data_IF_297302093933
#
_entry.id   IF_297302093933
#
_cell.length_a   1.000
_cell.length_b   1.000
_cell.length_c   1.000
_cell.angle_alpha   90.00
_cell.angle_beta   90.00
_cell.angle_gamma   90.00
#
_symmetry.space_group_name_H-M   'P 1'
#
loop_
_entity.id
_entity.type
_entity.pdbx_description
1 polymer ?
#
# COMPACT_ATOMS: atom_id res chain seq x y z
N UNK A 1 14.60 -6.18 -14.08
CA UNK A 1 14.72 -4.79 -13.69
C UNK A 1 14.31 -4.02 -15.00
N UNK A 2 13.28 -3.02 -14.70
CA UNK A 2 13.06 -2.09 -15.81
C UNK A 2 14.35 -0.84 -16.00
N UNK A 3 15.00 -0.33 -16.48
CA UNK A 3 15.98 0.33 -17.17
C UNK A 3 14.82 1.89 -17.08
N UNK A 4 14.02 1.91 -17.60
CA UNK A 4 12.63 2.83 -17.52
C UNK A 4 12.47 3.47 -16.31
N UNK A 5 12.85 2.74 -15.15
CA UNK A 5 11.89 3.42 -13.68
C UNK A 5 13.42 3.95 -12.93
N UNK A 6 13.14 4.80 -12.44
CA UNK A 6 13.90 5.97 -11.61
C UNK A 6 12.79 6.04 -10.15
N UNK A 7 14.01 6.83 -9.24
CA UNK A 7 13.65 6.84 -8.25
C UNK A 7 14.42 7.73 -7.16
N UNK A 8 13.83 8.99 -6.81
CA UNK A 8 14.61 9.57 -5.43
C UNK A 8 13.49 8.89 -4.10
N UNK A 9 14.38 8.71 -3.30
CA UNK A 9 14.19 7.86 -1.78
C UNK A 9 14.88 9.17 -0.91
N UNK A 10 14.13 9.63 -0.05
CA UNK A 10 14.82 10.50 1.01
C UNK A 10 14.16 10.33 2.49
N UNK A 11 15.14 9.91 3.36
CA UNK A 11 14.72 9.57 5.25
C UNK A 11 15.57 10.64 6.03
N UNK A 12 15.22 11.52 6.69
CA UNK A 12 15.48 12.49 7.46
C UNK A 12 15.32 12.29 8.83
N UNK A 13 16.08 11.60 9.86
CA UNK A 13 16.15 11.75 11.35
C UNK A 13 17.03 12.65 11.57
N UNK A 14 17.67 13.65 11.70
CA UNK A 14 18.06 14.71 12.38
C UNK A 14 17.92 16.21 11.76
N UNK A 15 17.24 16.72 12.85
CA UNK A 15 16.79 18.68 12.80
C UNK A 15 17.26 18.72 14.14
N UNK A 16 18.38 19.78 13.68
CA UNK A 16 18.94 20.87 14.71
C UNK A 16 17.72 21.83 15.33
N UNK A 17 16.94 22.14 14.40
CA UNK A 17 15.54 22.86 14.59
C UNK A 17 14.37 21.88 15.11
N UNK A 18 14.07 20.97 14.50
CA UNK A 18 13.18 20.74 15.43
C UNK A 18 13.70 19.28 16.45
N UNK A 19 12.34 18.35 16.76
CA UNK A 19 12.46 17.38 17.69
C UNK A 19 13.48 16.32 16.44
N UNK A 20 14.49 15.69 16.67
CA UNK A 20 14.93 14.00 15.86
C UNK A 20 13.65 13.26 16.18
N UNK A 21 13.87 12.51 14.87
CA UNK A 21 13.25 11.08 14.41
C UNK A 21 14.13 9.94 14.98
N UNK A 22 13.79 8.81 14.76
CA UNK A 22 14.09 7.92 14.75
C UNK A 22 14.15 6.72 13.75
N UNK A 23 13.11 6.53 12.83
CA UNK A 23 12.56 5.45 11.79
C UNK A 23 12.59 5.91 10.15
N UNK A 24 12.97 7.85 10.06
CA UNK A 24 12.79 7.58 8.97
C UNK A 24 13.70 7.22 7.73
N UNK A 25 15.08 7.50 8.27
CA UNK A 25 16.02 6.93 7.75
C UNK A 25 16.20 5.48 6.98
N UNK A 26 15.47 4.54 8.32
CA UNK A 26 15.59 3.19 8.25
C UNK A 26 14.23 2.76 7.05
N UNK A 27 12.98 3.36 7.17
CA UNK A 27 11.68 3.37 6.42
C UNK A 27 12.26 3.29 4.95
N UNK A 28 13.34 5.00 4.53
CA UNK A 28 13.67 5.27 3.22
C UNK A 28 14.84 4.02 3.02
N UNK A 29 15.57 3.64 3.58
CA UNK A 29 16.54 2.52 3.16
C UNK A 29 15.79 1.42 2.79
N UNK A 30 14.69 0.88 3.34
CA UNK A 30 14.08 -0.47 3.25
C UNK A 30 13.59 0.20 1.98
N UNK A 31 12.92 0.58 2.19
CA UNK A 31 12.29 1.17 0.67
C UNK A 31 12.71 1.45 -0.49
N UNK A 32 13.91 1.59 -0.65
CA UNK A 32 15.28 1.51 -1.44
C UNK A 32 15.87 0.51 -2.06
N UNK A 33 16.06 -0.44 -0.77
CA UNK A 33 16.03 -1.84 -0.95
C UNK A 33 14.93 -2.85 -1.89
N UNK A 34 13.65 -2.68 -1.41
CA UNK A 34 12.46 -3.07 -2.38
C UNK A 34 12.81 -2.65 -3.80
N UNK A 35 12.92 -1.00 -3.78
CA UNK A 35 12.70 -0.54 -5.46
C UNK A 35 13.70 -1.12 -6.25
N UNK A 36 15.33 -1.50 -5.28
CA UNK A 36 16.18 -2.08 -6.36
C UNK A 36 16.30 -3.51 -6.39
N UNK A 37 15.27 -4.78 -5.98
CA UNK A 37 14.52 -5.86 -6.24
C UNK A 37 13.76 -6.35 -7.72
N UNK A 38 14.40 -7.24 -8.26
CA UNK A 38 13.74 -7.51 -9.79
C UNK A 38 12.32 -8.17 -9.18
N UNK A 39 11.97 -8.69 -8.54
CA UNK A 39 10.66 -8.82 -8.26
C UNK A 39 10.20 -7.95 -7.15
N UNK A 40 10.80 -6.67 -7.07
CA UNK A 40 10.27 -5.25 -6.24
C UNK A 40 9.93 -3.82 -7.53
N UNK A 41 10.61 -3.17 -6.86
CA UNK A 41 10.37 -1.84 -7.85
C UNK A 41 11.55 -2.10 -8.71
N UNK A 42 11.95 -2.73 -9.67
CA UNK A 42 13.17 -3.16 -10.65
C UNK A 42 13.67 -1.97 -10.84
N UNK A 43 14.51 -1.03 -10.17
CA UNK A 43 14.55 0.09 -10.81
C UNK A 43 16.05 -0.02 -10.70
N UNK A 44 17.14 0.27 -11.40
CA UNK A 44 18.56 0.74 -11.44
C UNK A 44 19.39 1.15 -10.83
N UNK A 45 20.48 0.47 -10.43
CA UNK A 45 21.05 1.37 -9.17
C UNK A 45 21.41 2.60 -9.28
N UNK A 46 22.05 2.81 -10.42
CA UNK A 46 22.11 4.21 -11.67
C UNK A 46 20.87 5.04 -11.36
N UNK A 47 19.59 4.91 -11.60
CA UNK A 47 18.40 5.60 -11.48
C UNK A 47 17.70 5.53 -9.79
N UNK A 48 18.98 5.10 -9.29
CA UNK A 48 17.98 5.70 -7.63
C UNK A 48 18.99 6.40 -7.16
N UNK A 49 18.14 7.42 -6.39
CA UNK A 49 19.34 8.35 -5.85
C UNK A 49 18.47 8.23 -4.44
N UNK A 50 19.59 7.26 -3.01
CA UNK A 50 19.24 7.64 -1.71
C UNK A 50 19.67 8.29 -1.38
N UNK A 51 18.99 9.48 -0.51
CA UNK A 51 19.64 10.49 0.05
C UNK A 51 19.35 10.35 1.55
N UNK A 52 20.36 9.67 2.44
CA UNK A 52 20.54 9.35 3.37
C UNK A 52 21.88 9.95 4.01
N UNK A 53 21.63 10.62 5.01
CA UNK A 53 22.75 11.19 5.51
C UNK A 53 22.87 10.99 7.24
N UNK A 54 23.94 9.73 7.37
CA UNK A 54 24.04 9.38 8.58
C UNK A 54 24.63 10.01 10.29
N UNK A 55 24.80 9.77 11.11
CA UNK A 55 25.34 10.54 12.33
C UNK A 55 26.31 10.87 12.24
N UNK A 56 27.60 9.49 11.63
CA UNK A 56 28.73 9.93 10.99
C UNK A 56 29.10 11.13 9.98
N UNK A 57 27.91 11.15 9.04
CA UNK A 57 27.90 11.99 8.07
C UNK A 57 28.32 13.59 8.31
N UNK A 58 27.23 13.99 9.63
CA UNK A 58 27.21 15.08 10.40
C UNK A 58 28.06 15.99 11.10
N UNK A 59 28.36 17.17 11.04
CA UNK A 59 29.08 17.50 12.00
C UNK A 59 28.56 17.66 13.09
N UNK A 60 29.36 17.39 14.21
CA UNK A 60 29.15 18.16 16.13
C UNK A 60 29.48 19.31 16.53
N UNK A 61 28.69 19.68 16.89
CA UNK A 61 27.57 20.11 17.19
C UNK A 61 26.67 20.19 15.82
N UNK A 62 25.04 19.58 15.59
CA UNK A 62 24.85 19.82 14.04
C UNK A 62 24.31 21.10 14.24
N UNK A 63 24.37 22.24 13.65
CA UNK A 63 23.78 23.57 13.13
C UNK A 63 22.86 23.68 12.01
N UNK A 64 21.78 24.62 12.15
CA UNK A 64 21.24 24.49 10.94
C UNK A 64 21.51 24.60 9.76
N UNK A 65 22.81 25.73 9.56
CA UNK A 65 23.63 25.77 8.53
C UNK A 65 24.33 24.25 7.25
N UNK A 66 24.85 23.66 8.23
CA UNK A 66 25.47 22.57 8.31
C UNK A 66 24.32 21.30 8.01
N UNK A 67 23.29 21.18 8.57
CA UNK A 67 22.05 20.26 8.58
C UNK A 67 21.59 19.59 6.93
N UNK A 68 21.33 18.75 6.74
CA UNK A 68 21.15 17.75 5.56
C UNK A 68 20.30 16.83 5.85
N UNK A 69 19.25 16.25 4.69
CA UNK A 69 19.67 16.90 2.86
C UNK A 69 18.88 18.61 3.04
N UNK A 70 18.92 19.28 2.57
CA UNK A 70 18.40 20.01 1.63
C UNK A 70 17.45 20.35 0.72
N UNK A 71 16.49 21.33 0.44
CA UNK A 71 16.04 21.42 -0.70
C UNK A 71 16.76 21.03 -2.02
N UNK A 72 17.54 21.73 -2.45
CA UNK A 72 18.45 21.84 -3.29
C UNK A 72 18.93 20.58 -3.91
N UNK A 73 19.44 19.65 -2.86
CA UNK A 73 20.29 18.82 -3.07
C UNK A 73 19.17 17.84 -3.59
N UNK A 74 17.74 17.46 -2.98
CA UNK A 74 17.05 16.75 -3.66
C UNK A 74 16.09 17.06 -5.13
N UNK A 75 16.02 18.16 -4.97
CA UNK A 75 16.01 18.81 -6.39
C UNK A 75 16.42 18.50 -7.36
N UNK A 76 18.04 19.13 -7.51
CA UNK A 76 18.88 18.33 -8.52
C UNK A 76 19.44 17.12 -8.67
N UNK A 77 19.32 16.43 -7.49
CA UNK A 77 18.45 14.89 -8.15
C UNK A 77 17.38 14.55 -8.66
N UNK A 78 16.70 14.83 -8.68
CA UNK A 78 15.27 14.99 -9.57
C UNK A 78 15.41 15.50 -10.82
N UNK A 79 16.00 16.17 -10.96
CA UNK A 79 16.54 17.19 -11.88
C UNK A 79 17.53 16.27 -12.72
N UNK A 80 18.42 15.57 -12.61
CA UNK A 80 19.28 14.77 -13.35
C UNK A 80 18.42 13.64 -14.01
N UNK A 81 17.38 12.91 -13.48
CA UNK A 81 16.56 11.81 -13.43
C UNK A 81 15.85 12.08 -14.40
N UNK A 82 15.27 13.47 -14.42
CA UNK A 82 14.27 14.26 -15.28
C UNK A 82 15.10 13.73 -16.62
N UNK A 83 16.61 15.00 -16.89
CA UNK A 83 17.05 14.82 -18.10
C UNK A 83 17.59 13.79 -18.92
N UNK A 84 18.05 12.44 -17.88
CA UNK A 84 18.39 11.46 -17.82
C UNK A 84 16.59 10.55 -19.04
N UNK A 85 16.05 10.86 -18.06
CA UNK A 85 14.08 10.52 -18.61
C UNK A 85 14.32 10.65 -20.16
N UNK A 86 14.16 11.96 -20.09
CA UNK A 86 14.23 12.85 -21.79
C UNK A 86 15.43 12.83 -22.91
N UNK A 87 16.51 12.36 -22.25
CA UNK A 87 17.28 11.77 -23.71
C UNK A 87 16.71 10.86 -24.00
N UNK A 88 16.47 9.72 -22.80
CA UNK A 88 16.32 8.09 -23.71
C UNK A 88 14.99 8.57 -24.09
N UNK A 89 13.67 9.60 -24.24
CA UNK A 89 12.47 9.24 -25.05
C UNK A 89 12.65 10.16 -25.86
N UNK A 90 13.82 10.99 -26.15
CA UNK A 90 14.08 11.55 -26.98
C UNK A 90 14.33 10.63 -28.41
N UNK A 91 15.05 9.50 -27.99
CA UNK A 91 16.00 9.09 -28.87
C UNK A 91 14.98 7.16 -28.87
N UNK A 92 14.36 7.02 -27.87
CA UNK A 92 13.18 6.28 -28.22
C UNK A 92 11.88 6.24 -27.47
N UNK A 93 11.02 6.73 -28.28
CA UNK A 93 10.00 7.84 -28.14
C UNK A 93 8.95 6.50 -27.29
N UNK A 94 8.45 5.47 -27.95
CA UNK A 94 7.78 4.89 -27.60
C UNK A 94 8.13 3.67 -26.06
N UNK A 95 9.05 4.11 -25.45
CA UNK A 95 9.73 3.97 -24.25
C UNK A 95 8.91 4.86 -23.23
N UNK A 96 8.44 5.59 -23.43
CA UNK A 96 7.92 6.47 -22.47
C UNK A 96 6.72 5.66 -21.87
N UNK A 97 5.82 4.71 -22.60
CA UNK A 97 4.62 4.17 -21.40
C UNK A 97 5.43 3.50 -20.85
N UNK A 98 6.78 3.17 -20.58
CA UNK A 98 7.12 2.13 -19.73
C UNK A 98 7.74 2.83 -18.21
N UNK A 99 8.32 4.64 -18.85
CA UNK A 99 8.92 5.07 -17.67
C UNK A 99 8.07 5.46 -16.43
N UNK A 100 8.88 5.35 -15.37
CA UNK A 100 8.57 5.32 -13.75
C UNK A 100 8.84 6.33 -12.80
N UNK A 101 8.48 7.38 -12.57
CA UNK A 101 9.20 7.96 -11.37
C UNK A 101 8.50 7.47 -9.71
N UNK A 102 9.34 7.01 -9.01
CA UNK A 102 9.09 6.75 -7.83
C UNK A 102 9.42 8.13 -7.09
N UNK A 103 8.84 8.65 -6.03
CA UNK A 103 9.18 9.71 -4.95
C UNK A 103 8.88 9.11 -3.26
N UNK A 104 9.97 8.69 -2.65
CA UNK A 104 9.87 8.29 -1.32
C UNK A 104 9.87 9.09 -0.85
N UNK A 105 9.18 9.80 0.19
CA UNK A 105 10.35 10.93 1.60
C UNK A 105 9.72 9.93 3.17
N UNK A 106 10.55 10.29 4.32
CA UNK A 106 10.46 10.00 5.22
C UNK A 106 10.62 10.74 6.05
N UNK A 107 9.97 11.34 7.13
CA UNK A 107 10.36 12.41 8.18
C UNK A 107 9.62 13.50 8.96
N UNK A 108 9.87 14.89 9.26
CA UNK A 108 8.74 16.03 9.63
C UNK A 108 8.23 15.80 8.52
N UNK A 109 6.59 16.83 8.75
CA UNK A 109 6.11 16.64 7.70
C UNK A 109 5.19 17.98 7.74
N UNK A 110 4.60 19.07 6.73
CA UNK A 110 3.63 19.63 7.23
C UNK A 110 2.65 19.71 6.03
N UNK A 111 1.23 20.53 5.91
CA UNK A 111 0.55 20.61 5.53
C UNK A 111 0.38 22.36 5.12
N UNK A 112 0.87 23.25 4.21
CA UNK A 112 1.52 24.45 4.49
C UNK A 112 -0.05 24.66 3.79
N UNK A 113 -0.82 24.10 2.80
CA UNK A 113 -1.91 24.47 1.65
C UNK A 113 -3.19 23.09 2.20
N UNK A 114 -4.00 23.05 1.79
CA UNK A 114 -5.41 22.24 1.82
C UNK A 114 -4.66 21.06 0.63
N UNK A 115 -4.89 19.54 0.95
CA UNK A 115 -4.14 18.66 0.23
C UNK A 115 -2.43 18.75 0.19
N UNK A 116 -1.92 19.43 0.43
CA UNK A 116 -0.43 19.37 0.42
C UNK A 116 -0.03 18.07 1.49
N UNK A 117 1.01 17.04 1.13
CA UNK A 117 2.12 16.68 1.73
C UNK A 117 3.38 17.45 1.32
N UNK A 118 4.14 17.85 2.44
CA UNK A 118 5.44 18.70 2.21
C UNK A 118 6.60 18.46 3.67
N UNK A 119 7.52 17.58 3.04
CA UNK A 119 8.68 16.96 3.97
C UNK A 119 9.28 18.24 4.41
N UNK A 120 9.61 18.33 5.72
CA UNK A 120 10.38 19.51 6.03
C UNK A 120 12.09 18.86 6.03
N UNK A 121 12.51 19.87 5.30
CA UNK A 121 14.00 19.77 5.17
C UNK A 121 14.85 19.61 6.72
N UNK A 122 15.92 18.91 6.83
CA UNK A 122 16.99 18.86 8.15
C UNK A 122 16.79 20.16 8.67
N UNK A 123 17.08 21.34 7.51
CA UNK A 123 17.56 22.71 8.11
C UNK A 123 15.73 23.83 8.44
N UNK A 124 14.90 23.20 8.44
CA UNK A 124 13.60 23.78 8.54
C UNK A 124 13.72 23.66 10.30
N UNK A 125 13.13 24.55 10.58
CA UNK A 125 13.45 25.13 12.41
C UNK A 125 11.61 26.49 12.55
N UNK A 126 11.20 26.53 13.28
CA UNK A 126 10.34 27.25 13.87
C UNK A 126 10.63 28.89 13.11
N UNK A 127 9.39 29.29 12.25
CA UNK A 127 9.90 30.53 11.63
C UNK A 127 10.58 30.43 10.14
N UNK A 128 10.87 29.32 10.09
CA UNK A 128 11.83 28.96 8.78
C UNK A 128 11.20 27.40 7.97
N UNK A 129 9.32 27.34 8.48
CA UNK A 129 9.03 25.83 7.82
C UNK A 129 9.20 26.09 6.35
N UNK A 130 9.54 27.29 5.49
CA UNK A 130 9.55 27.37 4.27
C UNK A 130 10.53 26.08 3.37
N UNK A 131 11.21 25.83 4.47
CA UNK A 131 12.21 24.77 3.86
C UNK A 131 11.68 23.55 4.17
N UNK A 132 10.92 23.15 2.85
CA UNK A 132 10.36 21.45 2.85
C UNK A 132 10.31 21.47 1.47
N UNK A 133 10.07 20.29 1.05
CA UNK A 133 9.36 19.82 -0.44
C UNK A 133 8.28 19.27 -0.77
N UNK A 134 7.39 19.71 -1.05
CA UNK A 134 5.88 19.72 -1.86
C UNK A 134 6.00 18.67 -2.71
N UNK A 135 5.25 17.06 -2.32
CA UNK A 135 5.04 16.42 -3.21
C UNK A 135 4.01 16.42 -3.72
N UNK A 136 3.11 17.54 -3.51
CA UNK A 136 1.98 17.62 -4.71
C UNK A 136 2.51 18.97 -5.96
N UNK A 137 3.30 19.42 -5.29
CA UNK A 137 3.77 20.33 -6.44
C UNK A 137 5.27 20.14 -7.11
N UNK A 138 5.61 18.73 -6.81
CA UNK A 138 6.32 17.72 -7.99
C UNK A 138 5.69 17.14 -8.76
N UNK A 139 4.65 16.46 -8.38
CA UNK A 139 3.48 15.74 -8.74
C UNK A 139 2.87 16.59 -10.10
N UNK A 140 2.36 17.48 -9.69
CA UNK A 140 1.72 18.37 -10.70
C UNK A 140 2.40 19.07 -11.90
N UNK A 141 4.00 18.93 -11.15
CA UNK A 141 4.64 19.70 -12.12
C UNK A 141 4.98 18.45 -13.46
N UNK A 142 5.34 17.15 -12.33
CA UNK A 142 5.73 16.08 -13.77
C UNK A 142 4.33 15.56 -14.61
N UNK A 143 3.43 15.82 -13.84
CA UNK A 143 1.82 15.67 -14.61
C UNK A 143 2.02 16.61 -15.95
N UNK A 144 2.23 17.67 -15.81
CA UNK A 144 2.02 19.00 -16.72
C UNK A 144 3.49 18.75 -17.38
N UNK A 145 4.78 18.42 -17.54
CA UNK A 145 6.07 18.03 -18.04
C UNK A 145 5.36 16.66 -19.17
N UNK A 146 5.15 15.67 -18.80
CA UNK A 146 4.65 14.45 -19.28
C UNK A 146 5.90 13.65 -19.01
N UNK A 147 6.86 14.01 -18.22
CA UNK A 147 8.46 13.49 -18.37
C UNK A 147 8.17 11.58 -18.71
N UNK A 148 7.23 11.34 -17.49
CA UNK A 148 7.20 9.67 -16.86
C UNK A 148 5.67 9.85 -16.96
N UNK A 149 5.30 8.57 -17.69
CA UNK A 149 4.17 7.95 -17.61
C UNK A 149 3.32 7.34 -16.60
N UNK A 150 4.01 7.27 -15.81
CA UNK A 150 3.94 6.45 -14.00
C UNK A 150 4.39 7.59 -13.26
N UNK A 151 3.83 8.07 -12.20
CA UNK A 151 4.45 8.65 -10.94
C UNK A 151 3.83 8.15 -9.33
N UNK A 152 4.73 7.74 -8.91
CA UNK A 152 4.49 7.18 -7.80
C UNK A 152 5.09 7.69 -6.83
N UNK A 153 3.76 8.30 -5.87
CA UNK A 153 4.76 9.17 -4.74
C UNK A 153 3.88 8.98 -3.80
N UNK A 154 5.15 8.70 -2.64
CA UNK A 154 4.75 8.04 -0.89
C UNK A 154 5.60 9.35 0.02
N UNK A 155 4.96 9.47 0.57
CA UNK A 155 5.25 10.42 2.03
C UNK A 155 4.91 9.84 2.90
N UNK A 156 5.66 9.46 3.99
CA UNK A 156 5.53 9.33 5.10
C UNK A 156 6.03 10.15 6.38
N UNK A 157 5.17 11.45 6.23
CA UNK A 157 4.92 12.43 7.07
C UNK A 157 4.29 13.07 7.76
N UNK A 158 4.08 13.37 9.00
CA UNK A 158 3.12 13.92 9.17
C UNK A 158 2.01 15.29 8.40
N UNK A 159 0.82 15.38 8.55
CA UNK A 159 0.64 16.58 7.47
C UNK A 159 -0.18 17.83 8.57
N UNK A 160 0.54 18.05 9.20
CA UNK A 160 0.14 19.48 10.65
C UNK A 160 -0.40 20.33 9.67
N UNK A 161 -1.09 21.37 9.71
CA UNK A 161 -1.68 22.48 9.18
C UNK A 161 -0.62 23.76 10.05
N UNK A 162 0.58 24.10 9.02
CA UNK A 162 1.23 25.29 9.01
C UNK A 162 0.82 25.97 7.50
N UNK A 163 -0.47 26.92 7.78
CA UNK A 163 -0.86 27.35 6.82
C UNK A 163 0.26 28.82 6.49
N UNK A 164 0.95 29.26 7.83
CA UNK A 164 1.98 30.87 7.49
C UNK A 164 3.48 29.88 6.53
N UNK A 165 3.65 28.62 6.69
CA UNK A 165 4.71 28.56 5.99
C UNK A 165 4.73 28.84 4.64
N UNK A 166 5.75 28.80 3.42
CA UNK A 166 5.67 29.24 2.26
C UNK A 166 5.85 27.50 1.31
N UNK A 167 5.14 27.10 0.82
CA UNK A 167 4.87 26.25 -0.44
C UNK A 167 6.69 26.28 -1.33
N UNK A 168 7.23 25.18 -1.00
CA UNK A 168 8.21 25.07 -1.85
C UNK A 168 8.46 24.19 -2.97
N UNK A 169 7.71 24.60 -4.35
CA UNK A 169 7.82 24.01 -5.50
C UNK A 169 9.39 23.79 -6.65
N UNK A 170 8.69 22.85 -7.41
CA UNK A 170 10.22 23.09 -8.23
C UNK A 170 10.82 24.30 -8.79
N UNK A 171 11.61 24.64 -8.82
CA UNK A 171 12.16 25.63 -9.06
C UNK A 171 12.67 25.89 -10.73
N UNK A 172 12.61 24.96 -11.38
CA UNK A 172 12.57 24.62 -12.75
C UNK A 172 11.64 25.59 -13.77
N UNK A 173 11.89 25.90 -14.83
CA UNK A 173 10.90 26.24 -15.91
C UNK A 173 9.65 25.64 -15.96
N UNK A 174 8.90 25.83 -16.47
CA UNK A 174 7.41 25.43 -16.38
C UNK A 174 7.31 24.76 -17.94
N UNK A 175 7.58 23.49 -17.89
CA UNK A 175 7.23 22.39 -19.09
C UNK A 175 5.76 22.14 -19.45
N UNK A 176 5.39 22.12 -20.82
CA UNK A 176 4.01 21.14 -20.90
C UNK A 176 4.34 20.24 -22.31
N UNK A 177 4.49 18.92 -21.59
CA UNK A 177 4.59 17.73 -22.22
C UNK A 177 3.60 17.75 -23.53
N UNK A 178 3.68 16.70 -24.48
CA UNK A 178 2.58 15.65 -25.00
C UNK A 178 3.27 14.09 -25.27
N UNK A 179 3.23 13.82 -24.64
CA UNK A 179 3.73 12.45 -24.72
C UNK A 179 2.29 11.13 -24.25
N UNK A 180 1.13 12.19 -23.42
CA UNK A 180 0.34 11.31 -23.59
C UNK A 180 -0.86 11.48 -21.62
N UNK A 181 -1.69 10.68 -21.72
CA UNK A 181 -2.14 11.03 -20.19
C UNK A 181 -0.92 10.12 -19.31
N UNK A 182 -1.40 10.57 -18.25
CA UNK A 182 0.25 10.42 -17.07
C UNK A 182 -1.19 9.79 -15.89
N UNK A 183 -0.74 8.44 -15.65
CA UNK A 183 -0.70 8.14 -14.41
C UNK A 183 -0.37 8.22 -13.16
N UNK A 184 -1.13 8.57 -12.13
CA UNK A 184 -0.28 8.91 -10.84
C UNK A 184 -0.85 8.10 -9.35
N UNK A 185 -0.08 7.73 -8.55
CA UNK A 185 -0.19 6.82 -7.24
C UNK A 185 0.21 7.99 -5.95
N UNK A 186 -0.38 9.53 -5.76
CA UNK A 186 0.06 9.75 -4.25
C UNK A 186 -0.14 8.88 -3.25
N UNK A 187 0.86 8.18 -2.36
CA UNK A 187 -0.01 7.84 -1.08
C UNK A 187 0.80 8.91 0.01
N UNK A 188 -0.15 8.95 1.36
CA UNK A 188 0.34 9.93 2.20
C UNK A 188 0.12 9.04 3.54
N UNK A 189 0.53 9.28 4.48
CA UNK A 189 1.24 8.69 5.70
C UNK A 189 -0.53 8.69 6.47
N UNK A 190 -1.03 10.25 6.16
CA UNK A 190 -2.68 10.73 7.01
C UNK A 190 -3.13 11.35 6.39
N UNK A 191 -4.45 11.94 6.50
CA UNK A 191 -5.37 12.49 5.80
C UNK A 191 -4.54 13.72 6.73
N UNK A 192 -5.56 15.13 5.50
CA UNK A 192 -5.32 16.82 6.13
C UNK A 192 -5.58 16.98 7.54
N UNK A 193 -4.17 17.39 8.15
CA UNK A 193 -4.33 17.42 9.35
C UNK A 193 -4.12 17.01 10.23
N UNK A 194 -3.66 15.68 10.00
CA UNK A 194 -3.49 14.66 11.51
C UNK A 194 -2.52 14.34 11.10
N UNK A 195 -1.88 13.28 12.18
CA UNK A 195 -0.42 13.56 12.50
C UNK A 195 -0.09 11.82 11.91
N UNK A 196 0.88 11.84 11.85
CA UNK A 196 1.76 10.50 11.46
C UNK A 196 2.37 9.88 12.76
N UNK A 197 2.53 8.44 12.89
CA UNK A 197 3.13 7.78 14.10
C UNK A 197 4.27 6.79 13.51
N UNK A 198 5.48 7.21 14.52
CA UNK A 198 6.49 5.57 14.68
C UNK A 198 5.87 5.08 15.39
N UNK A 199 6.33 3.46 15.22
CA UNK A 199 5.83 2.66 16.69
C UNK A 199 6.19 2.68 17.73
N UNK A 200 5.41 2.16 19.36
CA UNK A 200 5.76 3.72 20.30
C UNK A 200 7.28 2.16 21.28
N UNK A 201 7.69 2.94 21.77
CA UNK A 201 9.47 2.57 22.17
C UNK A 201 8.50 0.88 22.85
N UNK A 202 7.28 0.62 23.16
CA UNK A 202 7.52 -0.53 23.73
C UNK A 202 7.02 -1.44 22.56
N UNK A 203 6.80 -1.59 21.97
CA UNK A 203 6.09 -2.33 20.50
C UNK A 203 7.58 -2.71 20.10
N UNK A 204 8.66 -2.07 20.02
CA UNK A 204 9.89 -2.69 19.44
C UNK A 204 10.94 -2.63 20.47
N UNK A 205 11.92 -3.41 21.05
CA UNK A 205 12.84 -3.26 22.04
C UNK A 205 14.32 -2.57 20.75
N UNK A 206 14.30 -3.47 19.32
CA UNK A 206 15.24 -3.31 18.87
C UNK A 206 14.97 -1.69 17.91
N UNK A 207 16.12 -0.38 18.16
CA UNK A 207 15.57 1.07 17.47
C UNK A 207 15.59 0.75 15.58
N UNK A 208 16.30 -0.10 15.78
CA UNK A 208 16.54 -0.35 14.01
C UNK A 208 15.44 -1.24 13.25
N UNK A 209 14.51 -1.83 14.02
CA UNK A 209 13.34 -2.23 13.53
C UNK A 209 12.39 -1.35 14.00
N UNK A 210 11.76 -0.05 14.69
CA UNK A 210 11.15 0.86 14.69
C UNK A 210 11.01 1.27 13.23
N UNK A 211 9.66 1.37 12.95
CA UNK A 211 8.65 1.70 11.76
C UNK A 211 7.88 2.60 11.75
N UNK A 212 7.75 3.75 10.64
CA UNK A 212 6.35 4.26 10.46
C UNK A 212 5.36 2.91 10.35
N UNK A 213 4.21 3.22 11.14
CA UNK A 213 3.38 2.33 10.40
C UNK A 213 2.29 2.18 8.90
N UNK A 214 2.63 4.08 8.38
CA UNK A 214 2.54 3.87 7.02
C UNK A 214 3.87 2.84 6.18
N UNK A 215 4.99 2.86 6.23
CA UNK A 215 5.87 2.24 5.59
C UNK A 215 5.38 0.67 5.75
N UNK A 216 5.24 0.33 7.02
CA UNK A 216 5.48 -0.81 7.33
C UNK A 216 4.41 -1.41 6.58
N UNK A 217 2.76 -0.96 6.38
CA UNK A 217 1.71 -1.36 6.16
C UNK A 217 2.11 -1.61 4.58
N UNK A 218 3.03 -0.26 3.64
CA UNK A 218 3.29 0.03 2.35
C UNK A 218 4.05 -1.38 1.91
N UNK A 219 5.49 -1.39 2.55
CA UNK A 219 6.62 -2.82 2.19
C UNK A 219 5.69 -3.88 2.59
N UNK A 220 4.99 -4.37 3.63
CA UNK A 220 4.13 -5.65 3.60
C UNK A 220 2.99 -5.97 2.53
N UNK A 221 2.09 -4.60 2.12
CA UNK A 221 1.34 -4.68 0.68
C UNK A 221 1.99 -4.98 -0.73
N UNK A 222 3.28 -4.02 -0.50
CA UNK A 222 4.20 -4.67 -2.09
C UNK A 222 4.91 -5.17 -2.06
N UNK A 223 5.39 -6.29 -0.82
CA UNK A 223 5.75 -8.03 -0.92
C UNK A 223 4.73 -8.82 -0.97
N UNK A 224 4.02 -8.66 -1.03
CA UNK A 224 2.65 -9.68 -1.83
C UNK A 224 1.21 -9.43 -0.55
N UNK A 225 1.50 -8.93 0.41
CA UNK A 225 -0.08 -9.02 1.51
C UNK A 225 -1.03 -8.08 0.93
N UNK A 226 -1.39 -7.25 -0.66
CA UNK A 226 -2.08 -6.73 -1.15
C UNK A 226 -2.19 -7.20 -2.57
N UNK A 227 -1.90 -9.11 -2.77
CA UNK A 227 -2.16 -9.30 -3.95
C UNK A 227 -4.18 -9.51 -4.21
N UNK A 228 -4.22 -9.06 -5.23
CA UNK A 228 -5.70 -9.21 -5.57
C UNK A 228 -6.20 -10.64 -6.18
N UNK A 229 -7.71 -10.69 -6.20
CA UNK A 229 -8.10 -11.68 -7.09
C UNK A 229 -7.49 -12.32 -8.22
N UNK A 230 -7.09 -11.62 -8.98
CA UNK A 230 -6.17 -12.22 -10.12
C UNK A 230 -4.77 -12.58 -10.11
N UNK A 231 -4.28 -12.69 -8.84
CA UNK A 231 -2.64 -12.98 -8.34
C UNK A 231 -1.78 -11.58 -8.73
N UNK A 232 -2.57 -10.51 -8.69
CA UNK A 232 -1.60 -9.13 -9.36
C UNK A 232 -1.59 -7.85 -7.84
N UNK A 233 -0.95 -7.48 -7.59
CA UNK A 233 -0.56 -6.35 -6.98
C UNK A 233 0.01 -4.48 -7.31
N UNK A 234 -1.81 -4.39 -7.93
CA UNK A 234 -1.68 -3.00 -8.57
C UNK A 234 -2.31 -2.00 -7.39
N UNK A 235 -2.04 -0.17 -7.58
CA UNK A 235 -2.66 0.81 -7.20
C UNK A 235 -3.74 0.48 -6.37
N UNK A 236 -4.63 -0.09 -6.79
CA UNK A 236 -5.76 -0.09 -6.07
C UNK A 236 -6.13 -1.09 -4.73
N UNK A 237 -5.70 -2.63 -5.15
CA UNK A 237 -4.94 -2.67 -4.16
C UNK A 237 -4.42 -2.81 -3.12
N UNK A 238 -3.13 -2.21 -3.57
CA UNK A 238 -2.44 -1.53 -3.08
C UNK A 238 -2.92 -0.59 -1.70
N UNK A 239 -4.13 0.21 -2.01
CA UNK A 239 -4.35 1.35 -1.70
C UNK A 239 -5.39 0.92 -0.20
N UNK A 240 -6.38 -0.20 -0.75
CA UNK A 240 -7.30 -0.87 0.19
C UNK A 240 -6.37 -1.71 1.44
N UNK A 241 -5.20 -2.30 0.99
CA UNK A 241 -4.10 -2.96 1.84
C UNK A 241 -3.65 -2.15 3.11
N UNK A 242 -2.85 -1.04 1.93
CA UNK A 242 -2.34 0.26 3.18
C UNK A 242 -3.37 0.64 4.42
N UNK A 243 -4.31 1.36 3.56
CA UNK A 243 -5.59 2.05 4.14
C UNK A 243 -6.33 0.84 5.81
N UNK A 244 -6.05 -0.77 5.25
CA UNK A 244 -6.73 -1.24 6.44
C UNK A 244 -5.43 -1.89 7.64
N UNK A 245 -4.40 -1.84 7.17
CA UNK A 245 -3.28 -2.28 7.80
C UNK A 245 -2.47 -1.62 8.77
N UNK A 246 -2.77 -0.35 7.86
CA UNK A 246 -2.70 1.57 8.79
C UNK A 246 -3.38 1.49 10.18
N UNK A 247 -5.08 1.28 9.45
CA UNK A 247 -5.78 1.10 10.87
C UNK A 247 -5.86 0.44 11.77
N UNK A 248 -5.87 -1.13 11.29
CA UNK A 248 -5.37 -1.91 12.21
C UNK A 248 -4.13 -1.97 13.12
N UNK A 249 -2.76 -1.25 12.83
CA UNK A 249 -1.64 -1.26 13.45
C UNK A 249 -1.82 0.00 14.31
N UNK A 250 -2.74 0.65 14.21
CA UNK A 250 -3.18 1.95 14.67
C UNK A 250 -4.49 1.96 15.80
N UNK A 251 -4.85 0.66 15.61
CA UNK A 251 -6.56 0.69 16.21
C UNK A 251 -6.43 0.95 18.00
N UNK A 252 -5.26 1.06 18.79
CA UNK A 252 -5.35 1.26 20.24
C UNK A 252 -4.58 2.42 20.36
N UNK A 253 -4.46 3.40 19.45
CA UNK A 253 -4.19 4.67 19.73
C UNK A 253 -5.57 5.68 19.60
N UNK A 254 -5.61 6.35 20.58
CA UNK A 254 -7.15 7.68 20.80
C UNK A 254 -7.26 7.90 19.62
N UNK A 255 -6.48 8.13 18.59
CA UNK A 255 -6.68 8.56 17.14
C UNK A 255 -6.11 7.96 16.40
N UNK A 256 -6.18 6.32 15.34
CA UNK A 256 -5.98 6.11 15.30
C UNK A 256 -5.75 6.86 13.48
N UNK A 257 -4.10 6.28 13.17
CA UNK A 257 -3.86 6.69 11.57
C UNK A 257 -4.78 6.66 10.32
N UNK A 258 -5.36 7.47 9.62
CA UNK A 258 -5.53 7.49 8.37
C UNK A 258 -5.05 7.50 7.59
N UNK A 259 -4.36 6.88 6.25
CA UNK A 259 -3.50 7.03 5.42
C UNK A 259 -4.36 7.68 4.30
N UNK A 260 -3.80 8.31 3.18
CA UNK A 260 -4.65 8.80 1.76
C UNK A 260 -3.82 8.68 0.86
N UNK A 261 -4.67 7.74 -0.04
CA UNK A 261 -3.84 7.26 -0.93
C UNK A 261 -4.75 7.23 -2.48
N UNK A 262 -4.31 8.00 -3.38
CA UNK A 262 -5.67 8.24 -4.22
C UNK A 262 -5.14 7.10 -5.88
N UNK A 263 -6.10 6.38 -5.90
CA UNK A 263 -5.15 5.26 -7.58
C UNK A 263 -7.19 5.27 -8.28
N UNK A 264 -6.46 5.95 -9.31
CA UNK A 264 -7.67 5.38 -10.52
C UNK A 264 -7.87 3.68 -10.68
N UNK A 265 -8.99 3.42 -10.14
CA UNK A 265 -9.27 1.91 -10.67
C UNK A 265 -9.35 1.90 -12.15
N UNK A 266 -9.78 2.67 -12.76
CA UNK A 266 -9.46 2.93 -14.35
C UNK A 266 -8.39 3.22 -15.06
N UNK A 267 -7.29 3.13 -14.35
CA UNK A 267 -6.12 3.33 -15.03
C UNK A 267 -5.05 2.83 -13.84
N UNK A 268 -4.77 1.28 -13.75
CA UNK A 268 -3.79 1.12 -12.28
C UNK A 268 -2.28 1.07 -12.81
N UNK A 269 -1.93 1.41 -11.95
CA UNK A 269 -0.29 1.21 -11.86
C UNK A 269 0.04 -0.29 -11.53
N UNK A 270 0.62 -1.35 -11.72
CA UNK A 270 0.95 -2.33 -11.13
C UNK A 270 2.60 -2.91 -10.74
N UNK A 271 2.42 -3.50 -9.67
CA UNK A 271 3.58 -3.64 -8.86
C UNK A 271 4.28 -4.97 -9.34
N UNK A 272 3.28 -5.55 -9.59
CA UNK A 272 3.66 -7.28 -9.51
C UNK A 272 1.96 -7.48 -10.16
N UNK A 273 2.52 -8.97 -10.87
CA UNK A 273 1.81 -9.75 -11.41
C UNK A 273 2.82 -11.03 -10.97
N UNK A 274 1.23 -12.16 -11.72
CA UNK A 274 1.66 -13.79 -11.59
C UNK A 274 1.66 -14.51 -9.94
N UNK A 275 1.32 -13.65 -9.31
CA UNK A 275 1.64 -13.95 -8.01
C UNK A 275 0.63 -15.26 -7.34
N UNK A 276 1.33 -15.67 -6.80
CA UNK A 276 0.02 -17.02 -6.27
C UNK A 276 -1.04 -16.63 -5.50
N UNK A 277 -1.84 -17.34 -5.41
CA UNK A 277 -3.26 -16.39 -4.55
C UNK A 277 -3.14 -16.85 -3.09
N UNK A 278 -2.98 -16.40 -2.15
CA UNK A 278 -3.18 -16.99 -1.06
C UNK A 278 -3.80 -18.37 -0.65
N UNK A 279 -3.31 -19.07 -0.38
CA UNK A 279 -4.26 -20.35 -0.53
C UNK A 279 -5.53 -19.98 0.58
N UNK A 280 -7.02 -20.16 0.25
CA UNK A 280 -7.75 -19.44 0.50
C UNK A 280 -8.07 -19.94 2.43
N UNK A 281 -7.85 -19.30 3.42
CA UNK A 281 -7.77 -19.35 4.61
C UNK A 281 -8.84 -20.40 4.99
N UNK A 282 -8.26 -21.71 5.45
CA UNK A 282 -9.34 -22.89 5.79
C UNK A 282 -10.58 -22.65 6.67
N UNK A 283 -11.90 -22.25 5.80
CA UNK A 283 -12.95 -21.19 6.53
C UNK A 283 -12.94 -22.79 7.71
N UNK A 284 -13.27 -22.45 8.88
CA UNK A 284 -13.36 -22.92 10.14
C UNK A 284 -14.48 -23.97 9.93
N UNK A 285 -14.64 -24.87 9.62
CA UNK A 285 -15.85 -25.77 9.24
C UNK A 285 -16.58 -26.59 10.90
N UNK A 286 -17.89 -26.51 10.80
CA UNK A 286 -18.54 -26.34 11.99
C UNK A 286 -19.14 -27.53 11.78
N UNK A 287 -19.17 -28.39 13.05
CA UNK A 287 -19.79 -29.82 12.96
C UNK A 287 -21.48 -29.50 12.74
N UNK A 288 -21.84 -30.11 11.69
CA UNK A 288 -23.42 -29.90 11.39
C UNK A 288 -24.06 -31.60 11.36
N UNK A 289 -24.88 -32.07 11.72
CA UNK A 289 -26.09 -33.28 11.97
C UNK A 289 -27.04 -33.03 10.93
N UNK A 290 -26.87 -34.11 10.15
CA UNK A 290 -27.88 -33.87 8.83
C UNK A 290 -29.15 -35.10 9.05
N UNK A 291 -30.29 -35.05 9.24
CA UNK A 291 -30.87 -36.26 9.21
C UNK A 291 -32.69 -36.22 8.36
N UNK A 292 -32.26 -37.44 7.62
CA UNK A 292 -33.40 -37.51 6.25
C UNK A 292 -34.40 -37.58 6.97
N UNK A 293 -35.89 -37.50 6.50
CA UNK A 293 -37.21 -37.78 6.83
C UNK A 293 -37.18 -39.31 7.05
N UNK A 294 -37.88 -39.42 7.94
CA UNK A 294 -38.80 -41.46 7.44
C UNK A 294 -39.30 -41.95 6.63
N UNK A 295 -38.41 -42.77 5.96
CA UNK A 295 -38.96 -43.42 4.71
C UNK A 295 -38.43 -43.12 3.46
N UNK A 296 -37.32 -41.95 3.20
CA UNK A 296 -36.32 -41.54 2.23
C UNK A 296 -35.09 -42.31 2.23
N UNK A 297 -35.28 -43.09 1.35
CA UNK A 297 -34.01 -44.39 0.60
C UNK A 297 -33.07 -43.62 -0.64
N UNK A 298 -31.99 -43.50 -0.58
CA UNK A 298 -31.47 -43.02 -1.73
C UNK A 298 -30.29 -42.42 -1.30
N UNK A 299 -29.57 -41.75 -2.44
CA UNK A 299 -28.61 -40.92 -2.68
C UNK A 299 -28.78 -39.84 -2.34
N UNK A 300 -28.52 -38.80 -1.87
CA UNK A 300 -28.78 -37.14 -1.88
C UNK A 300 -27.08 -36.63 -1.77
N UNK A 301 -27.21 -34.86 -2.71
CA UNK A 301 -26.22 -34.40 -3.22
C UNK A 301 -26.27 -33.39 -2.21
N UNK A 302 -25.37 -32.91 -1.41
CA UNK A 302 -24.94 -31.82 -0.98
C UNK A 302 -24.22 -30.24 -1.78
N UNK A 303 -24.43 -29.05 -1.79
CA UNK A 303 -24.47 -28.28 -2.41
C UNK A 303 -24.15 -26.98 -1.82
N UNK A 304 -22.97 -26.30 -1.81
CA UNK A 304 -23.16 -24.99 -1.02
C UNK A 304 -23.22 -23.74 -2.18
N UNK A 305 -23.74 -22.92 -1.23
CA UNK A 305 -24.04 -20.98 -2.03
C UNK A 305 -23.72 -20.86 -3.01
N UNK A 306 -22.03 -21.50 -3.58
CA UNK A 306 -21.48 -21.34 -4.79
C UNK A 306 -21.69 -22.09 -6.05
N UNK A 307 -23.23 -23.08 -5.24
CA UNK A 307 -23.47 -24.07 -6.41
C UNK A 307 -22.50 -25.30 -6.64
N UNK A 308 -21.40 -25.54 -5.30
CA UNK A 308 -20.11 -26.24 -5.67
C UNK A 308 -20.77 -28.09 -5.17
N UNK A 309 -20.59 -28.52 -5.88
CA UNK A 309 -21.17 -29.88 -5.20
C UNK A 309 -19.69 -30.35 -3.93
N UNK A 310 -20.70 -30.44 -3.09
CA UNK A 310 -19.69 -30.98 -1.70
C UNK A 310 -19.08 -32.23 -1.29
N UNK A 311 -20.28 -33.36 -1.80
CA UNK A 311 -20.71 -34.74 -1.62
C UNK A 311 -21.57 -35.32 -2.28
N UNK A 312 -21.97 -36.79 -2.13
CA UNK A 312 -22.81 -37.33 -2.25
C UNK A 312 -23.13 -38.53 -1.33
N UNK A 313 -23.84 -38.78 -0.20
CA UNK A 313 -24.13 -39.44 0.55
C UNK A 313 -25.28 -40.39 0.75
N UNK A 314 -25.47 -41.67 1.17
CA UNK A 314 -26.66 -42.29 1.30
C UNK A 314 -27.36 -42.25 2.69
N UNK A 315 -28.67 -41.91 2.10
CA UNK A 315 -29.63 -41.81 3.31
C UNK A 315 -29.42 -42.90 4.93
N UNK A 316 -29.75 -44.24 4.02
CA UNK A 316 -29.70 -45.08 4.37
C UNK A 316 -28.35 -45.20 5.75
N UNK A 317 -27.22 -44.51 5.61
CA UNK A 317 -26.14 -44.34 6.29
C UNK A 317 -26.28 -42.95 7.38
N UNK A 318 -27.30 -42.79 7.52
CA UNK A 318 -27.35 -41.10 8.72
C UNK A 318 -27.63 -42.21 9.78
N UNK A 319 -27.64 -40.47 10.55
CA UNK A 319 -27.69 -39.18 10.42
C UNK A 319 -26.28 -39.26 10.23
N UNK A 320 -25.91 -38.34 9.50
CA UNK A 320 -24.33 -37.32 8.74
C UNK A 320 -24.09 -36.65 9.62
N UNK A 321 -22.65 -36.92 9.92
CA UNK A 321 -21.98 -35.55 10.87
C UNK A 321 -20.90 -34.95 9.84
N UNK A 322 -21.24 -33.86 9.29
CA UNK A 322 -20.69 -33.40 8.23
C UNK A 322 -19.68 -31.90 8.93
N UNK A 323 -18.85 -31.93 8.35
CA UNK A 323 -18.04 -30.70 9.12
C UNK A 323 -18.00 -29.35 8.02
N UNK A 324 -18.72 -28.15 8.15
CA UNK A 324 -19.12 -27.38 7.20
C UNK A 324 -18.66 -26.02 6.97
N UNK A 325 -18.14 -25.08 6.24
CA UNK A 325 -17.94 -23.98 6.69
C UNK A 325 -18.94 -23.45 7.32
N UNK A 326 -19.19 -22.23 7.62
CA UNK A 326 -20.07 -21.01 7.60
C UNK A 326 -20.83 -20.51 6.23
N UNK A 327 -22.01 -20.58 6.29
CA UNK A 327 -22.39 -20.29 4.99
C UNK A 327 -23.91 -21.19 4.65
N UNK A 328 -24.52 -21.02 3.40
CA UNK A 328 -25.94 -21.69 2.17
C UNK A 328 -25.49 -22.89 2.47
N UNK A 329 -26.25 -23.82 2.24
CA UNK A 329 -26.24 -25.51 1.86
C UNK A 329 -27.41 -25.66 1.41
N UNK A 330 -27.51 -26.56 0.19
CA UNK A 330 -28.99 -27.23 -0.02
C UNK A 330 -28.60 -28.88 -0.37
N UNK A 331 -29.22 -29.44 0.40
CA UNK A 331 -29.03 -31.15 0.12
C UNK A 331 -30.45 -31.47 -0.85
N UNK A 332 -30.19 -32.03 -2.02
CA UNK A 332 -31.49 -32.58 -2.85
C UNK A 332 -31.41 -34.47 -3.12
N UNK A 333 -32.30 -35.51 -3.67
CA UNK A 333 -31.95 -36.15 -4.07
C UNK A 333 -31.47 -36.13 -5.25
N UNK A 334 -29.97 -37.38 -5.64
CA UNK A 334 -29.47 -37.81 -6.45
C UNK A 334 -30.69 -38.31 -7.57
N UNK A 335 -30.69 -37.58 -8.70
CA UNK A 335 -31.38 -38.00 -9.71
C UNK A 335 -31.85 -37.17 -10.73
N UNK A 336 -32.24 -35.87 -9.93
CA UNK A 336 -33.26 -34.66 -10.61
C UNK A 336 -34.87 -34.83 -10.11
N UNK A 337 -36.01 -33.90 -10.05
CA UNK A 337 -36.99 -33.74 -9.49
C UNK A 337 -37.07 -32.45 -8.38
N UNK A 338 -38.59 -32.55 -7.97
CA UNK A 338 -39.24 -31.59 -6.82
C UNK A 338 -38.26 -31.93 -5.60
N UNK A 339 -37.34 -31.29 -4.85
CA UNK A 339 -36.77 -31.62 -4.10
C UNK A 339 -37.90 -32.15 -2.60
N UNK A 340 -38.02 -33.23 -2.01
CA UNK A 340 -39.22 -33.15 -1.21
C UNK A 340 -38.49 -33.36 0.31
N UNK A 341 -37.39 -32.64 0.51
CA UNK A 341 -37.05 -32.45 2.04
C UNK A 341 -37.93 -31.08 1.97
N UNK A 342 -37.86 -30.90 3.51
CA UNK A 342 -38.10 -29.59 4.54
C UNK A 342 -37.00 -28.45 3.76
N UNK A 343 -37.95 -27.16 3.62
CA UNK A 343 -37.02 -25.95 3.26
C UNK A 343 -36.91 -25.97 1.76
N UNK A 344 -36.84 -27.32 0.75
CA UNK A 344 -36.49 -27.72 -0.08
C UNK A 344 -34.84 -28.40 -0.02
N UNK A 345 -34.73 -28.23 0.97
CA UNK A 345 -32.72 -29.06 2.11
C UNK A 345 -32.54 -27.81 1.74
N UNK A 346 -33.10 -26.59 1.73
CA UNK A 346 -31.67 -25.56 1.86
C UNK A 346 -31.69 -25.51 3.90
N UNK A 347 -30.03 -24.96 4.11
CA UNK A 347 -30.40 -24.33 5.30
C UNK A 347 -28.75 -23.40 5.30
N UNK A 348 -28.63 -23.34 6.27
CA UNK A 348 -27.79 -21.87 6.63
C UNK A 348 -26.73 -22.16 8.39
N UNK A 349 -25.72 -22.65 7.92
CA UNK A 349 -24.40 -22.97 8.93
C UNK A 349 -23.76 -21.46 9.57
N UNK A 350 -24.14 -20.76 10.29
CA UNK A 350 -23.61 -19.96 11.49
C UNK A 350 -23.13 -20.30 12.33
N UNK A 351 -22.91 -20.98 13.11
CA UNK A 351 -22.28 -21.77 14.44
C UNK A 351 -22.09 -23.11 14.00
N UNK A 352 -21.51 -23.81 15.18
CA UNK A 352 -21.61 -25.53 15.20
C UNK A 352 -22.76 -26.43 16.07
N UNK A 353 -22.27 -27.49 15.98
CA UNK A 353 -23.67 -27.98 16.71
C UNK A 353 -25.03 -27.94 16.04
N UNK A 354 -24.95 -27.67 14.83
CA UNK A 354 -26.70 -27.33 13.89
C UNK A 354 -27.10 -28.74 13.79
N UNK A 355 -27.92 -29.05 14.33
CA UNK A 355 -29.19 -30.65 13.81
C UNK A 355 -30.19 -30.27 12.75
N UNK A 356 -29.78 -30.85 11.68
CA UNK A 356 -30.57 -30.10 9.83
C UNK A 356 -31.35 -31.45 10.09
N UNK A 357 -32.40 -30.49 9.95
CA UNK A 357 -34.17 -32.16 10.05
C UNK A 357 -34.03 -31.74 8.63
N UNK A 358 -34.16 -32.82 7.63
CA UNK A 358 -34.62 -32.59 5.85
C UNK A 358 -36.06 -33.31 5.68
#
# INVERSE_FOLDING_TARGET
>A
MNDQHYAVVVGIDRYPGVRDLTSARNDARRFAEWLKREDGGGVPEENLKLILFNDEDLPEPLELQDAAPRFQQIEDDLFDLRLRCEEHVADEPLDWRDTRLYLYVSGHGIAPAPDEAALLMANAAPQRFGRNLSCDKFLEFFKAAQTFHELVFFADCCRERVSSAPIQAPTWDRVEGHNGPVVALPGYATHFGDLAFEADEEDNEDPDQRRSYFTQALLEGLEGKAVNENGEIDSTSLSIYVTDRVRALTSHKPRPQVPTMLSDPAAPIFFRRGLPLPAAAPVAAEPVTIRFPPGFAGRAVLTNGALEQMGIHDAGQGPWVLHLPRGLYEIAPQGGGANPFANEGRFKVLQGGLDVQL
#
